data_IF_064279307581
#
_entry.id   IF_064279307581
#
_cell.length_a   1.000
_cell.length_b   1.000
_cell.length_c   1.000
_cell.angle_alpha   90.00
_cell.angle_beta   90.00
_cell.angle_gamma   90.00
#
_symmetry.space_group_name_H-M   'P 1'
#
loop_
_entity.id
_entity.type
_entity.pdbx_description
1 polymer ?
#
# COMPACT_ATOMS: atom_id res chain seq x y z
N UNK A 1 21.07 25.06 1.50
CA UNK A 1 19.80 24.56 1.76
C UNK A 1 19.31 23.31 1.15
N UNK A 2 18.57 22.71 2.10
CA UNK A 2 18.12 21.63 1.92
C UNK A 2 16.72 21.20 0.95
N UNK A 3 17.77 20.13 -0.52
CA UNK A 3 17.06 20.64 -1.52
C UNK A 3 15.69 19.65 -1.31
N UNK A 4 14.68 20.16 -1.33
CA UNK A 4 13.36 19.50 -1.62
C UNK A 4 13.13 18.94 -2.66
N UNK A 5 12.49 17.82 -2.83
CA UNK A 5 12.17 17.56 -4.12
C UNK A 5 10.44 17.40 -3.69
N UNK A 6 9.71 17.73 -5.13
CA UNK A 6 8.47 17.17 -4.96
C UNK A 6 8.21 15.85 -5.72
N UNK A 7 7.32 14.79 -5.25
CA UNK A 7 7.12 13.85 -6.20
C UNK A 7 5.44 13.75 -6.47
N UNK A 8 5.70 13.04 -7.79
CA UNK A 8 3.77 13.06 -8.23
C UNK A 8 3.78 12.37 -9.71
N UNK A 9 2.67 12.17 -9.91
CA UNK A 9 2.34 11.14 -11.53
C UNK A 9 3.54 11.16 -12.08
N UNK A 10 3.72 12.49 -12.48
CA UNK A 10 4.66 12.49 -13.70
C UNK A 10 6.01 12.53 -13.29
N UNK A 11 6.91 12.39 -12.35
CA UNK A 11 7.92 12.14 -12.13
C UNK A 11 8.38 10.82 -12.23
N UNK A 12 10.03 10.82 -13.29
CA UNK A 12 10.24 9.86 -13.90
C UNK A 12 10.39 8.91 -12.74
N UNK A 13 10.14 7.55 -12.81
CA UNK A 13 11.14 6.40 -12.15
C UNK A 13 12.46 6.65 -11.55
N UNK A 14 12.46 6.41 -10.25
CA UNK A 14 13.48 6.12 -10.05
C UNK A 14 14.67 4.90 -9.42
N UNK A 15 15.91 4.77 -9.71
CA UNK A 15 16.63 3.56 -9.52
C UNK A 15 17.34 3.66 -8.60
N UNK A 16 16.65 2.13 -6.75
CA UNK A 16 18.04 2.66 -6.58
C UNK A 16 18.58 1.15 -6.16
N UNK A 17 19.58 0.83 -5.92
CA UNK A 17 20.23 -0.54 -5.74
C UNK A 17 19.48 -1.75 -6.77
N UNK A 18 19.15 -1.32 -8.16
CA UNK A 18 18.15 -2.41 -8.48
C UNK A 18 16.88 -2.37 -8.46
N UNK A 19 16.11 -1.59 -7.70
CA UNK A 19 15.38 -1.26 -7.25
C UNK A 19 14.51 -0.37 -8.28
N UNK A 20 13.83 -0.25 -9.12
CA UNK A 20 12.82 0.76 -9.75
C UNK A 20 11.95 0.87 -8.87
N UNK A 21 11.58 2.52 -8.78
CA UNK A 21 10.71 2.95 -7.37
C UNK A 21 9.56 4.32 -9.07
N UNK A 22 8.18 3.64 -9.35
CA UNK A 22 7.58 4.72 -10.07
C UNK A 22 6.51 5.16 -9.21
N UNK A 23 6.12 6.24 -9.69
CA UNK A 23 5.49 7.38 -8.63
C UNK A 23 3.62 7.26 -9.28
N UNK A 24 2.85 6.71 -8.79
CA UNK A 24 1.40 6.50 -9.40
C UNK A 24 0.44 7.74 -9.49
N UNK A 25 0.75 8.12 -8.02
CA UNK A 25 -0.30 9.16 -7.53
C UNK A 25 0.48 10.34 -6.64
N UNK A 26 0.29 11.52 -6.26
CA UNK A 26 -1.42 12.23 -6.57
C UNK A 26 -0.69 12.33 -8.68
N UNK A 27 -1.31 13.39 -8.98
CA UNK A 27 -0.99 14.28 -10.24
C UNK A 27 -0.46 15.67 -10.05
N UNK A 28 0.27 15.83 -10.83
CA UNK A 28 0.75 17.16 -10.69
C UNK A 28 0.15 18.43 -10.18
N UNK A 29 -1.14 18.24 -10.23
CA UNK A 29 -2.54 19.50 -10.53
C UNK A 29 -3.03 19.47 -9.66
N UNK A 30 -3.26 18.44 -8.80
CA UNK A 30 -3.80 17.84 -7.73
C UNK A 30 -4.39 18.99 -6.43
N UNK A 31 -5.44 20.00 -7.07
CA UNK A 31 -6.00 20.75 -5.93
C UNK A 31 -7.08 20.35 -5.07
N UNK A 32 -7.39 21.00 -3.78
CA UNK A 32 -8.58 21.33 -3.04
C UNK A 32 -9.66 21.32 -4.04
N UNK A 33 -10.60 20.45 -4.18
CA UNK A 33 -12.07 21.05 -4.56
C UNK A 33 -12.84 21.41 -2.92
N UNK A 34 -13.87 21.40 -3.59
CA UNK A 34 -15.44 21.83 -2.64
C UNK A 34 -15.50 20.45 -1.21
N UNK A 35 -14.54 19.77 -1.47
CA UNK A 35 -14.65 18.15 -0.97
C UNK A 35 -14.12 18.61 0.60
N UNK A 36 -14.42 17.86 1.71
CA UNK A 36 -13.69 17.60 3.23
C UNK A 36 -12.06 18.00 2.85
N UNK A 37 -11.71 18.59 3.30
CA UNK A 37 -9.74 18.90 3.74
C UNK A 37 -9.43 17.61 4.26
N UNK A 38 -9.61 16.85 4.83
CA UNK A 38 -9.44 15.58 5.24
C UNK A 38 -9.17 14.27 4.48
N UNK A 39 -10.36 14.52 3.33
CA UNK A 39 -10.27 13.51 2.30
C UNK A 39 -9.44 14.19 1.24
N UNK A 40 -9.49 15.40 0.81
CA UNK A 40 -9.04 15.99 -0.03
C UNK A 40 -7.26 15.35 0.44
N UNK A 41 -6.81 15.50 1.58
CA UNK A 41 -5.48 15.25 1.85
C UNK A 41 -5.24 13.72 1.67
N UNK A 42 -6.04 12.59 2.66
CA UNK A 42 -5.58 11.39 2.03
C UNK A 42 -5.66 11.08 0.58
N UNK A 43 -6.71 11.48 -0.32
CA UNK A 43 -6.81 11.58 -1.74
C UNK A 43 -5.38 11.98 -2.27
N UNK A 44 -4.12 12.95 -1.54
CA UNK A 44 -3.18 13.42 -2.25
C UNK A 44 -2.01 12.43 -1.56
N UNK A 45 -2.05 11.31 -1.04
CA UNK A 45 -0.96 10.10 -0.60
C UNK A 45 -0.35 9.83 -2.03
N UNK A 46 0.48 9.80 -1.39
CA UNK A 46 1.57 9.23 -2.41
C UNK A 46 1.83 7.72 -2.76
N UNK A 47 1.23 7.08 -3.84
CA UNK A 47 1.19 5.72 -4.28
C UNK A 47 2.67 5.37 -4.91
N UNK A 48 2.78 4.34 -4.69
CA UNK A 48 4.48 3.93 -4.98
C UNK A 48 4.47 2.61 -5.66
N UNK A 49 4.81 2.33 -6.79
CA UNK A 49 5.10 1.09 -7.17
C UNK A 49 6.68 0.60 -7.06
N UNK A 50 6.90 -0.36 -6.39
CA UNK A 50 8.24 -0.57 -6.33
C UNK A 50 8.76 -2.25 -6.95
N UNK A 51 9.14 -2.42 -8.42
CA UNK A 51 9.74 -3.54 -8.81
C UNK A 51 11.50 -3.80 -8.64
N UNK A 52 11.50 -5.30 -8.45
CA UNK A 52 12.75 -6.08 -8.02
C UNK A 52 12.59 -7.18 -8.79
N UNK A 53 13.71 -7.23 -10.01
CA UNK A 53 13.09 -8.88 -10.56
C UNK A 53 11.66 -8.48 -10.91
N UNK A 54 11.26 -9.97 -10.57
CA UNK A 54 9.76 -10.14 -11.51
C UNK A 54 9.04 -9.64 -10.02
N UNK A 55 9.31 -9.58 -8.68
CA UNK A 55 8.77 -9.10 -7.43
C UNK A 55 8.38 -7.35 -7.67
N UNK A 56 6.92 -7.30 -7.28
CA UNK A 56 6.39 -5.92 -7.17
C UNK A 56 5.71 -5.87 -6.27
N UNK A 57 5.48 -4.44 -5.45
CA UNK A 57 5.11 -4.00 -4.24
C UNK A 57 4.68 -2.58 -4.69
N UNK A 58 3.34 -2.59 -4.13
CA UNK A 58 2.42 -1.59 -4.25
C UNK A 58 2.17 -0.71 -2.35
N UNK A 59 2.37 0.36 -2.55
CA UNK A 59 2.00 0.96 -1.48
C UNK A 59 1.08 2.30 -1.86
N UNK A 60 -0.09 2.00 -1.37
CA UNK A 60 -1.21 3.23 -1.46
C UNK A 60 -1.19 4.31 -0.44
N UNK A 61 -0.71 4.62 0.50
CA UNK A 61 -0.84 5.82 1.35
C UNK A 61 -2.34 5.62 1.89
N UNK A 62 -3.33 6.41 1.90
CA UNK A 62 -4.03 6.46 2.65
C UNK A 62 -5.43 6.92 1.32
N UNK A 63 -5.01 6.73 0.26
CA UNK A 63 -5.91 7.07 -0.65
C UNK A 63 -7.61 6.22 -0.60
N UNK A 64 -8.42 7.34 -0.97
CA UNK A 64 -9.80 7.05 -1.38
C UNK A 64 -9.93 6.13 -2.73
N UNK A 65 -11.37 5.72 -2.97
CA UNK A 65 -11.91 5.37 -3.89
C UNK A 65 -11.60 6.15 -5.01
N UNK A 66 -11.91 7.39 -5.07
CA UNK A 66 -11.65 8.62 -5.95
C UNK A 66 -10.11 8.72 -6.75
N UNK A 67 -9.22 8.33 -5.73
CA UNK A 67 -7.60 8.33 -5.80
C UNK A 67 -7.14 7.22 -6.77
N UNK A 68 -8.27 5.72 -6.27
CA UNK A 68 -8.02 4.45 -7.41
C UNK A 68 -8.49 4.93 -8.56
N UNK A 69 -9.82 5.71 -8.54
CA UNK A 69 -10.26 5.69 -10.17
C UNK A 69 -9.61 6.39 -11.04
N UNK A 70 -9.08 7.60 -10.32
CA UNK A 70 -8.40 8.12 -11.13
C UNK A 70 -6.78 7.36 -11.74
N UNK A 71 -6.55 6.43 -11.04
CA UNK A 71 -5.28 5.85 -11.29
C UNK A 71 -5.64 4.34 -12.35
N UNK A 72 -6.56 4.30 -12.17
CA UNK A 72 -7.24 3.27 -13.24
C UNK A 72 -7.34 4.12 -14.26
N UNK A 73 -7.71 5.36 -14.26
CA UNK A 73 -7.86 6.11 -15.79
C UNK A 73 -6.60 6.70 -16.37
N UNK A 74 -5.77 6.59 -15.44
CA UNK A 74 -4.02 7.17 -15.96
C UNK A 74 -3.89 5.70 -16.71
N UNK A 75 -3.91 4.75 -17.01
CA UNK A 75 -3.68 3.52 -17.71
C UNK A 75 -2.34 3.37 -16.99
N UNK A 76 -1.87 3.58 -15.86
CA UNK A 76 -0.13 3.21 -15.43
C UNK A 76 -0.55 1.60 -15.08
N UNK A 77 0.42 0.56 -14.94
CA UNK A 77 0.21 -0.43 -14.52
C UNK A 77 0.35 -0.42 -12.79
N UNK A 78 -0.27 -0.92 -12.44
CA UNK A 78 -1.08 -1.08 -11.32
C UNK A 78 -0.19 -2.07 -10.41
N UNK A 79 -0.72 -3.21 -11.11
CA UNK A 79 -0.27 -4.77 -10.70
C UNK A 79 0.85 -4.91 -9.84
N UNK A 80 0.32 -5.98 -8.72
CA UNK A 80 1.93 -5.85 -7.80
C UNK A 80 1.18 -7.45 -7.14
N UNK A 81 2.12 -8.21 -6.91
CA UNK A 81 2.29 -8.98 -5.92
C UNK A 81 1.72 -8.69 -4.60
N UNK A 82 2.62 -8.12 -4.13
CA UNK A 82 2.45 -7.21 -2.71
C UNK A 82 1.63 -6.05 -2.39
N UNK A 83 0.68 -6.01 -2.02
CA UNK A 83 -0.12 -4.94 -1.80
C UNK A 83 -0.14 -4.20 0.07
N UNK A 84 0.33 -2.92 0.21
CA UNK A 84 0.10 -2.33 1.35
C UNK A 84 -1.33 -2.08 1.15
N UNK A 85 -2.46 -2.34 2.02
CA UNK A 85 -3.86 -2.08 1.59
C UNK A 85 -3.64 -0.44 2.23
N UNK A 86 -4.61 0.01 1.55
CA UNK A 86 -4.66 1.74 1.66
C UNK A 86 -5.94 2.04 2.84
N UNK A 87 -5.14 3.21 3.19
CA UNK A 87 -6.07 3.72 4.64
C UNK A 87 -6.32 2.28 5.46
N UNK A 88 -5.01 1.82 6.00
CA UNK A 88 -5.58 0.68 6.86
C UNK A 88 -6.24 -0.54 6.58
N UNK A 89 -6.99 -0.37 5.61
CA UNK A 89 -8.62 -1.29 5.36
C UNK A 89 -9.77 -0.31 5.72
N UNK A 90 -9.33 1.13 5.78
CA UNK A 90 -10.55 1.34 5.83
C UNK A 90 -11.83 1.08 4.98
N UNK A 91 -12.93 1.36 4.75
CA UNK A 91 -14.43 1.06 4.01
C UNK A 91 -14.11 2.11 2.78
N UNK A 92 -13.62 3.29 2.89
CA UNK A 92 -13.32 4.63 2.47
C UNK A 92 -12.60 4.33 0.75
N UNK A 93 -12.24 2.74 0.73
CA UNK A 93 -10.48 2.75 -0.10
C UNK A 93 -10.82 0.67 -0.49
N UNK A 94 -10.27 0.42 -1.11
CA UNK A 94 -9.88 -0.85 -1.63
C UNK A 94 -10.99 -1.32 -2.64
N UNK A 95 -11.27 -0.50 -3.61
CA UNK A 95 -12.65 -0.78 -4.16
C UNK A 95 -12.60 -2.29 -5.38
N UNK A 96 -13.39 -3.37 -5.42
CA UNK A 96 -13.23 -4.04 -6.26
C UNK A 96 -12.25 -3.86 -7.67
N UNK A 97 -12.82 -2.51 -8.50
CA UNK A 97 -12.30 -2.36 -10.11
C UNK A 97 -10.48 -2.15 -9.32
N UNK A 98 -10.30 -1.65 -8.10
CA UNK A 98 -8.89 -1.37 -8.06
C UNK A 98 -8.36 -2.51 -7.69
N UNK A 99 -8.54 -3.51 -6.88
CA UNK A 99 -8.05 -4.55 -6.59
C UNK A 99 -7.92 -5.45 -7.70
N UNK A 100 -8.91 -5.44 -8.30
CA UNK A 100 -8.94 -6.91 -9.96
C UNK A 100 -7.40 -6.20 -10.94
N UNK A 101 -7.26 -4.92 -10.82
CA UNK A 101 -6.25 -4.63 -11.58
C UNK A 101 -4.98 -4.33 -10.58
N UNK A 102 -5.05 -4.46 -9.43
CA UNK A 102 -3.85 -4.75 -8.81
C UNK A 102 -3.38 -6.25 -8.68
N UNK A 103 -4.20 -7.05 -8.79
CA UNK A 103 -4.53 -8.92 -8.64
C UNK A 103 -2.73 -8.98 -7.82
N UNK A 104 -3.47 -8.54 -6.55
CA UNK A 104 -2.25 -9.10 -5.13
C UNK A 104 -2.72 -10.34 -5.09
N UNK A 105 -1.28 -11.31 -4.49
CA UNK A 105 -1.73 -12.03 -3.61
C UNK A 105 -0.68 -12.12 -2.29
N UNK A 106 -0.76 -11.32 -2.03
CA UNK A 106 -0.60 -10.79 -0.39
C UNK A 106 -0.66 -9.41 -0.23
N UNK A 107 -1.70 -9.55 0.68
CA UNK A 107 -2.27 -8.16 0.97
C UNK A 107 -2.23 -7.78 2.92
N UNK A 108 -1.26 -6.68 3.13
CA UNK A 108 -0.77 -6.18 4.69
C UNK A 108 -1.97 -5.38 4.84
N UNK A 109 -2.26 -5.07 5.83
CA UNK A 109 -3.51 -4.37 6.64
C UNK A 109 -2.26 -3.84 7.89
N UNK A 110 -1.90 -2.82 7.65
CA UNK A 110 -1.20 -2.05 8.98
C UNK A 110 -2.28 -1.22 9.82
N UNK A 111 -2.45 -2.16 11.31
CA UNK A 111 -3.17 -1.51 12.24
C UNK A 111 -2.52 -1.74 13.38
N UNK A 112 -3.17 -0.43 14.37
CA UNK A 112 -2.43 -0.67 15.70
C UNK A 112 -2.91 -1.67 16.54
N UNK A 113 -1.91 -2.50 17.55
CA UNK A 113 -2.46 -3.05 18.67
C UNK A 113 -3.57 -2.73 19.12
N UNK A 114 -4.16 -3.63 19.70
CA UNK A 114 -5.94 -3.69 20.38
C UNK A 114 -6.63 -3.11 19.14
N UNK A 115 -6.13 -2.32 17.91
CA UNK A 115 -7.16 -1.98 17.05
C UNK A 115 -8.31 -1.10 17.17
N UNK A 116 -8.46 -0.43 18.22
CA UNK A 116 -9.33 0.97 18.70
C UNK A 116 -9.97 1.66 17.27
N UNK A 117 -9.53 1.71 16.27
CA UNK A 117 -10.04 1.62 14.95
C UNK A 117 -11.06 0.83 14.33
N UNK A 118 -11.14 -0.41 14.86
CA UNK A 118 -11.60 -1.56 13.77
C UNK A 118 -11.38 -1.40 12.71
N UNK A 119 -10.59 -1.79 12.32
CA UNK A 119 -9.77 -1.64 10.87
C UNK A 119 -8.98 -3.06 10.86
N UNK A 120 -8.50 -3.37 9.24
CA UNK A 120 -9.46 -3.35 8.38
C UNK A 120 -10.53 -3.79 8.51
N UNK A 121 -11.76 -3.03 7.91
CA UNK A 121 -13.22 -3.25 7.81
C UNK A 121 -13.94 -4.31 6.88
N UNK A 122 -14.27 -5.12 7.69
CA UNK A 122 -14.80 -6.43 7.29
C UNK A 122 -15.24 -6.84 6.02
N UNK A 123 -16.26 -5.58 5.65
CA UNK A 123 -16.31 -5.22 3.56
C UNK A 123 -14.95 -5.36 3.08
N UNK A 124 -13.80 -4.38 3.77
CA UNK A 124 -12.70 -4.45 2.94
C UNK A 124 -12.12 -5.95 3.13
N UNK A 125 -12.06 -6.47 3.79
CA UNK A 125 -11.32 -7.97 4.26
C UNK A 125 -12.15 -9.00 3.45
N UNK A 126 -13.12 -8.90 3.34
CA UNK A 126 -13.84 -9.99 2.29
C UNK A 126 -13.81 -9.86 0.85
N UNK A 127 -13.36 -8.43 0.55
CA UNK A 127 -12.55 -8.17 -0.99
C UNK A 127 -11.30 -8.63 -1.50
N UNK A 128 -10.59 -8.54 -0.56
CA UNK A 128 -9.04 -9.13 -0.38
C UNK A 128 -9.53 -10.55 -0.52
N UNK A 129 -9.64 -11.15 0.37
CA UNK A 129 -10.36 -12.56 0.19
C UNK A 129 -11.05 -13.00 -0.80
N UNK A 130 -11.67 -12.25 -1.80
CA UNK A 130 -12.49 -12.33 -2.68
C UNK A 130 -11.63 -12.38 -4.21
N UNK A 131 -10.59 -11.58 -3.81
CA UNK A 131 -9.68 -11.60 -4.85
C UNK A 131 -8.25 -12.72 -4.69
N UNK A 132 -8.46 -13.40 -3.48
CA UNK A 132 -7.51 -14.30 -3.61
C UNK A 132 -6.19 -14.01 -2.98
N UNK A 133 -6.33 -12.82 -1.83
CA UNK A 133 -5.39 -12.56 -1.17
C UNK A 133 -5.14 -13.53 0.09
N UNK A 134 -3.95 -13.55 0.27
CA UNK A 134 -3.03 -13.91 1.80
C UNK A 134 -3.56 -12.85 2.62
N UNK A 135 -4.29 -12.77 3.80
CA UNK A 135 -3.98 -11.58 3.96
C UNK A 135 -3.05 -11.39 5.37
N UNK A 136 -2.39 -10.16 6.10
CA UNK A 136 -1.40 -9.93 7.11
C UNK A 136 -1.79 -8.71 7.53
N UNK A 137 -1.86 -8.87 9.15
CA UNK A 137 -2.15 -7.47 10.34
C UNK A 137 -1.65 -7.50 10.85
N UNK A 138 -1.10 -5.98 11.43
CA UNK A 138 0.12 -6.13 11.91
C UNK A 138 -0.53 -6.02 13.70
N UNK A 139 -1.41 -5.95 13.49
CA UNK A 139 -2.68 -6.33 15.19
C UNK A 139 -2.54 -7.56 15.27
N UNK A 140 -2.40 -8.87 14.54
CA UNK A 140 -2.33 -9.86 14.93
C UNK A 140 -0.91 -10.55 14.71
N UNK A 141 -0.47 -10.29 13.39
CA UNK A 141 0.78 -11.03 13.03
C UNK A 141 1.93 -10.40 13.47
N UNK A 142 1.73 -9.07 14.16
CA UNK A 142 2.99 -8.16 14.64
C UNK A 142 3.45 -7.75 13.58
N UNK A 143 5.10 -7.05 13.57
CA UNK A 143 5.70 -6.84 12.31
C UNK A 143 5.80 -7.40 11.30
N UNK A 144 4.95 -7.12 10.20
CA UNK A 144 5.22 -8.19 8.71
C UNK A 144 6.44 -8.26 7.78
N UNK A 145 7.92 -8.60 8.09
CA UNK A 145 9.15 -8.75 7.22
C UNK A 145 8.80 -9.36 5.92
N UNK A 146 8.89 -9.08 4.97
CA UNK A 146 8.56 -9.43 3.14
C UNK A 146 10.34 -9.64 2.81
N UNK A 147 11.43 -10.31 2.36
CA UNK A 147 12.16 -10.58 1.78
C UNK A 147 12.10 -11.50 0.57
N UNK A 148 12.87 -10.46 -0.76
CA UNK A 148 12.76 -11.42 -1.89
C UNK A 148 14.19 -10.53 -2.28
N UNK A 149 14.04 -11.63 -3.29
CA UNK A 149 15.86 -11.89 -4.11
C UNK A 149 15.50 -11.23 -6.23
N UNK A 150 14.16 -11.20 -6.17
CA UNK A 150 13.11 -10.59 -7.20
C UNK A 150 12.42 -11.68 -7.73
N UNK A 151 12.84 -13.06 -7.21
CA UNK A 151 12.01 -13.87 -7.81
C UNK A 151 10.69 -14.88 -6.75
N UNK A 152 11.77 -14.91 -5.94
CA UNK A 152 10.96 -15.27 -4.70
C UNK A 152 10.50 -14.61 -3.56
N UNK A 153 9.66 -14.95 -2.94
CA UNK A 153 8.88 -14.05 -1.58
C UNK A 153 9.15 -14.88 -0.24
N UNK A 154 9.97 -14.01 0.93
CA UNK A 154 9.80 -14.94 1.87
C UNK A 154 9.20 -14.02 3.57
N UNK A 155 8.24 -14.33 4.16
CA UNK A 155 7.34 -13.63 4.81
C UNK A 155 7.44 -14.08 6.28
N UNK A 156 7.92 -13.05 7.42
CA UNK A 156 8.04 -13.42 8.39
C UNK A 156 7.59 -12.70 9.10
N UNK A 157 6.86 -12.90 10.26
CA UNK A 157 5.71 -12.22 11.31
C UNK A 157 6.54 -12.30 12.46
N UNK A 158 6.46 -11.08 12.94
CA UNK A 158 7.20 -11.16 14.71
C UNK A 158 6.29 -11.51 15.90
N UNK A 159 4.83 -11.89 15.54
CA UNK A 159 4.22 -12.08 16.59
C UNK A 159 3.68 -13.74 15.96
N UNK A 160 4.15 -15.02 16.32
CA UNK A 160 4.12 -16.40 16.60
C UNK A 160 3.61 -16.40 17.89
N UNK A 161 3.03 -15.85 18.56
CA UNK A 161 2.78 -16.26 20.31
C UNK A 161 4.00 -15.82 21.28
N UNK A 162 3.90 -15.25 21.57
CA UNK A 162 4.75 -14.81 22.83
C UNK A 162 6.62 -14.74 23.50
N UNK A 163 7.10 -14.32 22.08
CA UNK A 163 8.02 -13.71 21.89
C UNK A 163 8.57 -12.66 21.39
N UNK A 164 9.13 -11.38 21.48
CA UNK A 164 9.58 -10.36 21.52
C UNK A 164 10.70 -10.20 21.02
N UNK A 165 11.66 -10.61 19.78
CA UNK A 165 12.77 -10.29 19.39
C UNK A 165 12.55 -8.87 18.77
N UNK A 166 13.93 -8.10 18.78
CA UNK A 166 14.10 -6.92 18.49
C UNK A 166 15.37 -7.33 17.13
N UNK A 167 14.28 -7.63 16.08
CA UNK A 167 14.79 -7.34 14.56
C UNK A 167 15.14 -6.20 14.13
N UNK A 168 16.36 -5.40 13.26
CA UNK A 168 16.04 -4.55 12.06
C UNK A 168 14.92 -4.91 11.01
N UNK A 169 14.11 -4.07 11.30
CA UNK A 169 12.75 -4.48 10.26
C UNK A 169 12.31 -3.81 9.07
N UNK A 170 12.34 -4.06 8.04
CA UNK A 170 11.79 -3.50 7.06
C UNK A 170 9.55 -2.99 7.43
N UNK A 171 9.86 -2.46 8.38
CA UNK A 171 8.22 -2.18 8.89
C UNK A 171 7.47 -1.58 7.79
N UNK A 172 6.16 -1.90 7.49
CA UNK A 172 5.66 -1.27 6.90
C UNK A 172 4.29 -0.29 8.35
N UNK A 173 5.65 0.14 8.66
CA UNK A 173 4.49 1.32 9.35
C UNK A 173 4.12 2.55 9.07
N UNK A 174 3.28 2.91 8.96
CA UNK A 174 2.72 4.02 9.30
C UNK A 174 2.82 5.21 10.24
#
# INVERSE_FOLDING_TARGET
GILVRTLNSNSPPQFIQGVRIDFLHPPPDYFPTNHNLNTFLNNRSLVIKFSYGEVEFLFTGDIHTEAEKRILLSKKDVSALVLKVAHHGSLTSSSMPFLKAVDPRIAICSVGYQNPFKLPHHRVLQRLLKQGCKVYRTDFDGGVVITTNGKQVIIRCDYTGSEKRKVFKFLVAS
#
